data_IF_107246522120
#
_entry.id   IF_107246522120
#
_cell.length_a   1.000
_cell.length_b   1.000
_cell.length_c   1.000
_cell.angle_alpha   90.00
_cell.angle_beta   90.00
_cell.angle_gamma   90.00
#
_symmetry.space_group_name_H-M   'P 1'
#
loop_
_entity.id
_entity.type
_entity.pdbx_description
1 polymer ?
#
# COMPACT_ATOMS: atom_id res chain seq x y z
N UNK A 1 -7.32 1.55 -10.36
CA UNK A 1 -6.29 0.76 -10.89
C UNK A 1 -5.72 -0.31 -9.98
N UNK A 2 -4.50 -0.97 -10.02
CA UNK A 2 -3.75 -1.76 -9.18
C UNK A 2 -2.44 -1.91 -9.05
N UNK A 3 -1.76 -2.21 -8.15
CA UNK A 3 -0.45 -1.97 -7.94
C UNK A 3 -0.33 -3.45 -7.37
N UNK A 4 0.92 -3.23 -7.63
CA UNK A 4 2.29 -4.60 -7.44
C UNK A 4 3.11 -4.45 -6.91
N UNK A 5 3.69 -4.55 -5.75
CA UNK A 5 5.14 -3.94 -5.33
C UNK A 5 5.59 -4.42 -3.97
N UNK A 6 7.10 -4.95 -4.12
CA UNK A 6 7.56 -5.41 -3.18
C UNK A 6 8.04 -4.66 -1.90
N UNK A 7 7.93 -4.64 -0.68
CA UNK A 7 7.92 -3.95 0.62
C UNK A 7 8.55 -4.59 1.55
N UNK A 8 9.19 -5.79 0.86
CA UNK A 8 10.45 -6.36 1.67
C UNK A 8 11.56 -6.38 1.94
N UNK A 9 12.22 -5.37 0.80
CA UNK A 9 13.33 -4.59 0.65
C UNK A 9 13.47 -3.09 1.88
N UNK A 10 14.86 -2.79 2.06
CA UNK A 10 15.09 -1.80 3.02
C UNK A 10 14.66 -0.78 2.62
N UNK A 11 14.80 -0.64 1.27
CA UNK A 11 14.71 0.82 0.51
C UNK A 11 12.76 0.46 -0.04
N UNK A 12 11.73 0.92 0.71
CA UNK A 12 10.65 0.90 -0.31
C UNK A 12 10.71 1.77 -1.73
N UNK A 13 9.19 1.43 -2.37
CA UNK A 13 9.28 2.31 -3.96
C UNK A 13 8.43 3.40 -3.17
N UNK A 14 7.63 3.28 -2.09
CA UNK A 14 7.29 4.35 -1.25
C UNK A 14 7.46 4.64 0.24
N UNK A 15 8.32 6.03 -0.02
CA UNK A 15 8.60 6.13 1.65
C UNK A 15 7.93 7.45 2.36
N UNK A 16 7.36 7.01 3.38
CA UNK A 16 6.87 7.99 4.65
C UNK A 16 7.74 8.49 5.39
N UNK A 17 8.27 9.65 4.99
CA UNK A 17 9.23 10.62 5.80
C UNK A 17 8.57 11.11 7.37
N UNK A 18 8.52 10.59 8.49
CA UNK A 18 8.12 11.12 9.66
C UNK A 18 9.27 12.20 10.21
N UNK A 19 8.93 13.61 10.08
CA UNK A 19 10.40 14.43 11.03
C UNK A 19 9.69 15.11 12.32
N UNK A 20 8.17 15.19 12.29
CA UNK A 20 7.68 15.19 13.70
C UNK A 20 6.41 14.60 14.16
N UNK A 21 6.26 13.73 14.44
CA UNK A 21 5.29 12.80 15.15
C UNK A 21 4.16 13.54 15.51
N UNK A 22 2.58 13.26 14.93
CA UNK A 22 1.95 13.75 15.78
C UNK A 22 1.65 14.09 17.38
N UNK A 23 1.52 15.38 17.36
CA UNK A 23 1.43 15.89 18.77
C UNK A 23 0.26 16.07 18.88
N UNK A 24 -0.68 15.81 19.55
CA UNK A 24 -1.85 16.22 20.11
C UNK A 24 -2.13 16.78 21.20
N UNK A 25 -2.66 18.58 20.79
CA UNK A 25 -2.38 19.44 21.99
C UNK A 25 -3.99 19.62 22.30
N UNK A 26 -4.03 19.90 23.57
CA UNK A 26 -5.46 20.09 24.13
C UNK A 26 -5.57 21.06 24.94
N UNK A 27 -6.41 22.20 24.71
CA UNK A 27 -7.26 23.06 26.18
C UNK A 27 -8.46 22.75 26.23
N UNK A 28 -8.67 21.87 27.09
CA UNK A 28 -10.08 21.40 27.68
C UNK A 28 -10.18 21.51 28.66
N UNK A 29 -9.64 21.82 29.50
CA UNK A 29 -9.38 22.52 30.96
C UNK A 29 -10.37 23.41 31.31
N UNK A 30 -11.50 23.21 32.32
CA UNK A 30 -12.44 24.43 32.65
C UNK A 30 -11.86 25.71 32.85
N UNK A 31 -10.29 25.79 33.27
CA UNK A 31 -9.69 26.93 33.86
C UNK A 31 -8.56 27.63 32.57
N UNK A 32 -8.99 26.94 31.43
CA UNK A 32 -8.61 27.14 30.32
C UNK A 32 -9.02 28.81 29.53
N UNK A 33 -8.42 30.11 29.28
CA UNK A 33 -9.27 31.60 29.01
C UNK A 33 -10.74 31.09 27.96
N UNK A 34 -10.16 30.11 26.98
CA UNK A 34 -11.11 29.81 26.27
C UNK A 34 -12.35 29.37 26.39
N UNK A 35 -12.15 28.45 27.42
CA UNK A 35 -13.33 27.57 28.29
C UNK A 35 -14.37 28.45 29.06
N UNK A 36 -13.13 29.44 29.77
CA UNK A 36 -13.87 29.97 30.78
C UNK A 36 -14.90 31.26 29.98
N UNK A 37 -14.24 31.91 29.28
CA UNK A 37 -14.49 33.36 28.47
C UNK A 37 -16.01 32.98 27.39
N UNK A 38 -15.44 31.77 26.58
CA UNK A 38 -16.27 31.32 25.05
C UNK A 38 -16.49 30.03 25.45
N UNK A 39 -16.48 29.35 26.26
CA UNK A 39 -17.04 27.94 26.75
C UNK A 39 -16.71 26.91 25.61
N UNK A 40 -15.67 27.47 24.95
CA UNK A 40 -15.02 26.73 23.96
C UNK A 40 -13.79 25.62 24.03
N UNK A 41 -13.87 24.44 24.17
CA UNK A 41 -13.04 23.38 23.78
C UNK A 41 -11.83 22.92 22.52
N UNK A 42 -10.34 23.27 22.78
CA UNK A 42 -9.84 23.28 21.75
C UNK A 42 -8.90 22.20 21.36
N UNK A 43 -8.93 21.67 20.14
CA UNK A 43 -8.22 20.56 20.07
C UNK A 43 -7.09 20.68 18.81
N UNK A 44 -5.83 20.91 19.04
CA UNK A 44 -4.65 20.90 17.61
C UNK A 44 -3.90 19.97 17.53
N UNK A 45 -3.52 19.49 16.10
CA UNK A 45 -2.77 18.18 16.45
C UNK A 45 -1.47 18.97 15.68
N UNK A 46 0.09 19.06 15.37
CA UNK A 46 1.35 19.56 15.12
C UNK A 46 2.02 17.82 14.56
N UNK A 47 2.09 18.27 13.08
CA UNK A 47 2.77 17.09 13.03
C UNK A 47 3.56 17.60 11.60
N UNK A 48 4.71 16.88 10.91
CA UNK A 48 5.71 17.16 10.36
C UNK A 48 5.78 15.66 9.35
N UNK A 49 5.16 15.74 8.29
CA UNK A 49 5.58 14.40 7.22
C UNK A 49 5.73 14.37 6.14
N UNK A 50 6.75 14.00 5.49
CA UNK A 50 6.63 13.90 4.20
C UNK A 50 6.33 12.31 3.34
N UNK A 51 6.13 12.36 1.89
CA UNK A 51 5.89 11.02 1.13
C UNK A 51 6.74 11.57 0.01
N UNK A 52 7.63 10.49 -0.40
CA UNK A 52 8.27 10.62 -1.37
C UNK A 52 8.40 8.64 -2.24
N UNK A 53 8.62 9.14 -3.58
CA UNK A 53 9.05 8.25 -4.15
C UNK A 53 10.45 7.56 -3.71
N UNK A 54 10.78 6.07 -3.49
CA UNK A 54 11.62 5.47 -4.11
C UNK A 54 12.07 4.93 -4.53
N UNK A 55 12.62 3.63 -5.10
CA UNK A 55 13.10 2.63 -5.90
C UNK A 55 11.64 2.51 -6.41
N UNK A 56 11.51 3.24 -7.69
CA UNK A 56 10.30 2.96 -8.69
C UNK A 56 10.41 1.23 -9.01
N UNK A 57 11.80 0.47 -9.72
CA UNK A 57 11.76 -0.96 -10.00
C UNK A 57 10.96 -1.32 -9.13
N UNK A 58 10.94 -1.48 -7.89
CA UNK A 58 9.92 -2.25 -6.96
C UNK A 58 8.75 -2.20 -7.19
N UNK A 59 7.98 -1.61 -7.66
CA UNK A 59 6.30 -1.46 -7.78
C UNK A 59 5.99 -1.12 -9.47
N UNK A 60 4.71 -2.20 -9.62
CA UNK A 60 4.12 -2.08 -11.03
C UNK A 60 2.54 -1.90 -10.95
N UNK A 61 2.72 -0.90 -11.56
CA UNK A 61 1.34 -0.44 -11.52
C UNK A 61 0.47 -0.40 -12.76
N UNK A 62 -0.76 -1.07 -12.72
CA UNK A 62 -1.44 -1.53 -13.81
C UNK A 62 -3.19 -0.80 -14.05
N UNK A 63 -3.48 -0.48 -15.24
CA UNK A 63 -5.00 0.10 -15.34
C UNK A 63 -6.00 -1.21 -15.94
N UNK A 64 -5.03 -2.08 -16.05
CA UNK A 64 -5.55 -3.45 -17.36
C UNK A 64 -6.83 -3.94 -15.91
N UNK A 65 -7.68 -5.23 -16.51
CA UNK A 65 -8.21 -5.85 -15.43
C UNK A 65 -7.80 -6.35 -14.91
N UNK A 66 -8.18 -6.32 -13.17
CA UNK A 66 -7.27 -7.53 -12.43
C UNK A 66 -7.74 -8.88 -12.52
N UNK A 67 -7.35 -9.80 -13.47
CA UNK A 67 -7.00 -11.22 -13.02
C UNK A 67 -5.78 -12.05 -13.26
N UNK A 68 -6.36 -13.36 -13.37
CA UNK A 68 -4.84 -14.59 -13.04
C UNK A 68 -3.55 -13.72 -14.03
N UNK A 69 -4.36 -13.76 -15.02
CA UNK A 69 -3.42 -13.95 -16.39
C UNK A 69 -2.65 -12.62 -15.85
N UNK A 70 -2.87 -11.06 -15.53
CA UNK A 70 -2.49 -10.21 -15.94
C UNK A 70 -1.59 -9.99 -14.14
N UNK A 71 -2.03 -10.48 -13.36
CA UNK A 71 -1.07 -11.00 -12.76
C UNK A 71 -0.05 -11.36 -11.93
N UNK A 72 -0.20 -12.42 -12.79
CA UNK A 72 1.22 -13.40 -13.47
C UNK A 72 2.22 -12.82 -14.57
N UNK A 73 1.59 -11.76 -15.33
CA UNK A 73 2.48 -10.83 -16.07
C UNK A 73 3.07 -10.33 -15.55
N UNK A 74 2.73 -9.18 -14.65
CA UNK A 74 2.65 -8.17 -13.28
C UNK A 74 3.83 -8.96 -12.84
N UNK A 75 3.58 -9.48 -12.35
CA UNK A 75 4.70 -10.56 -10.83
C UNK A 75 6.08 -10.80 -12.13
N UNK A 76 5.60 -11.78 -13.23
CA UNK A 76 6.93 -11.79 -13.94
C UNK A 76 7.47 -10.84 -14.48
N UNK A 77 7.07 -9.80 -14.52
CA UNK A 77 8.06 -8.48 -15.40
C UNK A 77 8.83 -7.70 -14.08
N UNK A 78 7.76 -7.82 -12.80
CA UNK A 78 9.03 -7.61 -11.47
C UNK A 78 10.24 -8.69 -11.47
N UNK A 79 9.34 -9.62 -11.26
CA UNK A 79 11.10 -11.04 -11.53
C UNK A 79 12.25 -10.76 -12.05
N UNK A 80 11.51 -9.81 -13.37
CA UNK A 80 12.69 -10.17 -14.75
C UNK A 80 13.38 -8.66 -14.76
N UNK A 81 12.95 -7.80 -13.54
CA UNK A 81 14.00 -6.68 -14.01
C UNK A 81 15.01 -6.77 -13.24
N UNK A 82 16.33 -6.33 -14.18
CA UNK A 82 17.80 -6.63 -14.53
C UNK A 82 17.78 -4.85 -13.98
N UNK A 83 19.37 -4.90 -13.07
CA UNK A 83 20.03 -3.30 -12.82
C UNK A 83 20.65 -3.27 -13.89
N UNK A 84 21.89 -2.08 -14.09
CA UNK A 84 22.36 -1.70 -15.30
C UNK A 84 23.90 -2.51 -15.69
N UNK A 85 24.01 -3.73 -14.89
CA UNK A 85 24.86 -4.59 -14.80
C UNK A 85 24.51 -5.91 -15.39
N UNK A 86 22.99 -5.87 -15.74
CA UNK A 86 22.59 -7.27 -16.32
C UNK A 86 22.11 -8.30 -15.28
N UNK A 87 22.34 -7.52 -13.96
CA UNK A 87 22.13 -8.55 -12.68
C UNK A 87 20.53 -8.99 -12.37
N UNK A 88 19.95 -9.66 -12.04
CA UNK A 88 19.17 -9.61 -11.41
C UNK A 88 18.15 -8.86 -10.16
N UNK A 89 17.35 -7.91 -9.93
CA UNK A 89 17.47 -7.23 -8.84
C UNK A 89 16.76 -8.22 -7.54
N UNK A 90 16.50 -9.60 -7.99
CA UNK A 90 16.02 -10.18 -6.55
C UNK A 90 14.53 -9.22 -6.09
N UNK A 91 14.02 -9.45 -7.13
CA UNK A 91 12.38 -8.62 -6.91
C UNK A 91 11.88 -9.45 -6.41
N UNK A 92 10.68 -9.84 -4.90
CA UNK A 92 9.77 -10.44 -4.57
C UNK A 92 8.53 -9.78 -4.40
N UNK A 93 7.66 -9.64 -5.21
CA UNK A 93 6.38 -8.71 -4.85
C UNK A 93 5.91 -9.30 -4.11
N UNK A 94 5.58 -8.64 -2.77
CA UNK A 94 5.20 -8.97 -1.36
C UNK A 94 3.73 -8.84 -1.63
N UNK A 95 2.96 -7.62 -2.19
CA UNK A 95 1.72 -6.80 -1.96
C UNK A 95 1.18 -6.69 -3.04
N UNK A 96 -0.44 -6.60 -3.05
CA UNK A 96 -0.96 -6.12 -4.00
C UNK A 96 -1.87 -5.23 -3.32
N UNK A 97 -1.73 -4.23 -4.26
CA UNK A 97 -2.78 -3.01 -3.58
C UNK A 97 -3.80 -2.70 -4.63
N UNK A 98 -5.35 -2.80 -3.70
CA UNK A 98 -6.10 -2.62 -4.94
C UNK A 98 -7.50 -1.81 -4.41
N UNK A 99 -8.45 -0.94 -5.63
CA UNK A 99 -9.22 -0.29 -4.60
C UNK A 99 -10.62 -1.10 -4.10
N UNK A 100 -11.53 -0.93 -3.30
CA UNK A 100 -12.28 -1.48 -3.29
C UNK A 100 -13.19 -2.45 -4.03
N UNK A 101 -13.28 -2.05 -5.43
CA UNK A 101 -14.03 -3.04 -6.34
C UNK A 101 -13.19 -4.03 -6.90
N UNK A 102 -11.96 -4.04 -6.49
CA UNK A 102 -11.16 -5.09 -6.87
C UNK A 102 -10.92 -6.15 -6.04
N UNK A 103 -11.50 -5.66 -4.86
CA UNK A 103 -11.08 -6.49 -3.46
C UNK A 103 -11.06 -8.00 -3.90
N UNK A 104 -12.46 -8.43 -4.15
CA UNK A 104 -12.99 -9.95 -4.27
C UNK A 104 -12.15 -10.64 -4.98
N UNK A 105 -12.25 -9.75 -6.40
CA UNK A 105 -11.51 -10.49 -7.06
C UNK A 105 -9.88 -10.64 -6.64
N UNK A 106 -9.21 -9.67 -5.94
CA UNK A 106 -7.78 -9.99 -5.05
C UNK A 106 -7.60 -11.09 -4.12
N UNK A 107 -8.65 -11.24 -3.63
CA UNK A 107 -8.88 -12.47 -2.75
C UNK A 107 -8.96 -13.35 -3.51
N UNK A 108 -9.82 -13.48 -4.41
CA UNK A 108 -9.97 -14.74 -5.29
C UNK A 108 -8.88 -15.06 -5.97
N UNK A 109 -7.68 -14.39 -6.39
CA UNK A 109 -6.30 -14.66 -6.67
C UNK A 109 -5.38 -15.28 -5.77
N UNK A 110 -5.43 -14.27 -4.65
CA UNK A 110 -4.44 -14.51 -3.73
C UNK A 110 -4.76 -15.37 -2.61
N UNK A 111 -5.95 -15.76 -2.20
CA UNK A 111 -6.42 -16.32 -0.90
C UNK A 111 -7.44 -17.47 -1.42
N UNK A 112 -8.06 -17.31 -1.98
CA UNK A 112 -9.00 -18.82 -2.19
C UNK A 112 -7.81 -20.01 -2.64
N UNK A 113 -8.78 -21.26 -2.60
CA UNK A 113 -8.03 -22.10 -2.27
C UNK A 113 -7.96 -22.73 -3.29
N UNK A 114 -9.12 -22.29 -4.24
CA UNK A 114 -9.29 -23.19 -5.88
C UNK A 114 -9.49 -21.68 -6.61
N UNK A 115 -9.08 -21.80 -7.86
CA UNK A 115 -9.36 -20.75 -9.06
C UNK A 115 -10.97 -20.98 -9.34
N UNK A 116 -11.35 -19.85 -10.26
CA UNK A 116 -12.87 -20.02 -10.86
C UNK A 116 -13.48 -21.25 -11.78
N UNK A 117 -12.34 -21.95 -12.11
CA UNK A 117 -11.86 -23.29 -12.59
C UNK A 117 -12.25 -24.32 -12.03
N UNK A 118 -12.13 -24.00 -10.47
CA UNK A 118 -12.57 -25.34 -9.56
C UNK A 118 -10.87 -25.96 -9.35
N UNK A 119 -10.14 -25.68 -10.37
CA UNK A 119 -8.60 -26.11 -10.01
C UNK A 119 -8.00 -25.59 -8.68
N UNK A 120 -6.50 -25.87 -8.15
CA UNK A 120 -5.65 -25.58 -7.10
C UNK A 120 -5.25 -23.97 -7.38
N UNK A 121 -5.52 -23.04 -6.62
CA UNK A 121 -4.96 -21.36 -6.79
C UNK A 121 -3.20 -21.65 -6.95
N UNK A 122 -2.40 -22.03 -7.77
CA UNK A 122 -1.38 -21.84 -7.74
C UNK A 122 -0.49 -20.36 -7.32
N UNK A 123 -1.35 -19.49 -7.21
CA UNK A 123 -1.17 -17.51 -6.46
C UNK A 123 -1.38 -17.45 -5.31
N UNK A 124 -2.13 -18.63 -4.46
CA UNK A 124 -2.21 -18.94 -2.75
C UNK A 124 -1.23 -18.19 -2.02
N UNK A 125 -1.04 -17.17 -1.34
CA UNK A 125 -0.03 -16.49 -0.66
C UNK A 125 1.10 -16.03 -1.06
N UNK A 126 0.83 -16.00 -2.79
CA UNK A 126 1.97 -15.10 -3.51
C UNK A 126 1.90 -13.83 -2.93
N UNK A 127 1.34 -12.97 -2.49
CA UNK A 127 1.33 -11.72 -2.18
C UNK A 127 0.65 -11.53 -1.01
N UNK A 128 0.38 -9.94 0.02
CA UNK A 128 -0.63 -9.72 0.64
C UNK A 128 -1.41 -8.58 -0.26
N UNK A 129 -2.71 -8.78 0.40
CA UNK A 129 -3.78 -8.37 -0.35
C UNK A 129 -4.17 -7.05 0.40
N UNK A 130 -3.80 -5.87 0.15
CA UNK A 130 -4.22 -4.33 0.25
C UNK A 130 -5.41 -3.54 -0.22
N UNK A 131 -6.64 -3.37 0.95
CA UNK A 131 -7.58 -2.79 -0.02
C UNK A 131 -7.47 -1.41 1.12
N UNK A 132 -7.81 -0.24 0.06
CA UNK A 132 -8.07 0.77 0.49
C UNK A 132 -9.16 1.65 -0.30
N UNK A 133 -9.56 2.88 0.43
CA UNK A 133 -10.86 3.46 -0.26
C UNK A 133 -9.96 4.73 -0.57
N UNK A 134 -8.93 4.45 -0.34
CA UNK A 134 -7.73 5.68 -0.96
C UNK A 134 -7.27 5.89 -2.30
N UNK A 135 -7.73 4.49 -3.17
CA UNK A 135 -6.66 4.43 -4.74
C UNK A 135 -8.10 3.67 -5.15
N UNK A 136 -7.60 5.14 -6.32
CA UNK A 136 -8.54 4.96 -7.49
C UNK A 136 -8.30 4.28 -8.90
#
# INVERSE_FOLDING_TARGET
>A
VWVLADLSKPIKPIIFQDRRPYDLKKKDQDTDDNVFERDVYRYGVDARCNVGFGLWQLAYGSKQTLNAANFNAAYQALRRMKGDDGKPLGIRPTHLIVNPTNRVTALEIIQAERNAAGATNVNRGAAEVIDTPYFD
#
